data_IF_566069921651
#
_entry.id   IF_566069921651
#
_cell.length_a   1.000
_cell.length_b   1.000
_cell.length_c   1.000
_cell.angle_alpha   90.00
_cell.angle_beta   90.00
_cell.angle_gamma   90.00
#
_symmetry.space_group_name_H-M   'P 1'
#
loop_
_entity.id
_entity.type
_entity.pdbx_description
1 polymer ?
#
# COMPACT_ATOMS: atom_id res chain seq x y z
N UNK A 1 17.65 24.66 -36.60
CA UNK A 1 17.97 23.35 -37.51
C UNK A 1 16.75 23.07 -36.29
N UNK A 2 15.34 23.05 -37.09
CA UNK A 2 14.14 22.12 -36.55
C UNK A 2 14.34 20.69 -37.12
N UNK A 3 13.99 19.43 -35.77
CA UNK A 3 14.14 18.49 -36.43
C UNK A 3 12.33 18.48 -35.93
N UNK A 4 11.48 18.32 -36.78
CA UNK A 4 9.78 17.62 -36.93
C UNK A 4 10.05 15.99 -37.35
N UNK A 5 10.14 15.39 -36.49
CA UNK A 5 9.64 14.41 -36.79
C UNK A 5 8.24 13.75 -36.16
N UNK A 6 7.14 13.44 -36.79
CA UNK A 6 5.87 13.08 -37.12
C UNK A 6 5.97 12.06 -36.28
N UNK A 7 4.72 12.23 -35.34
CA UNK A 7 4.04 11.25 -34.63
C UNK A 7 4.11 9.46 -33.87
N UNK A 8 3.98 9.50 -32.74
CA UNK A 8 3.42 7.66 -32.26
C UNK A 8 2.25 8.77 -31.27
N UNK A 9 1.25 8.57 -31.18
CA UNK A 9 0.14 7.91 -30.19
C UNK A 9 0.28 6.44 -29.97
N UNK A 10 0.64 6.66 -28.51
CA UNK A 10 0.21 4.99 -27.58
C UNK A 10 1.60 5.78 -26.80
N UNK A 11 0.91 5.69 -25.32
CA UNK A 11 1.95 5.53 -24.07
C UNK A 11 2.82 5.37 -23.98
N UNK A 12 3.17 6.92 -23.77
CA UNK A 12 4.41 7.50 -22.73
C UNK A 12 4.38 6.20 -21.19
N UNK A 13 4.78 5.28 -21.52
CA UNK A 13 5.08 4.22 -20.51
C UNK A 13 6.31 4.85 -20.09
N UNK A 14 6.49 5.67 -18.88
CA UNK A 14 7.58 6.62 -18.36
C UNK A 14 8.33 5.51 -17.85
N UNK A 15 9.05 5.17 -18.57
CA UNK A 15 10.54 4.02 -17.94
C UNK A 15 10.89 4.73 -16.26
N UNK A 16 10.31 3.74 -15.58
CA UNK A 16 10.93 4.40 -14.44
C UNK A 16 12.87 4.56 -14.24
N UNK A 17 12.94 5.50 -13.12
CA UNK A 17 14.65 5.75 -13.35
C UNK A 17 15.03 4.30 -12.58
N UNK A 18 16.50 4.33 -13.47
CA UNK A 18 17.00 3.19 -13.09
C UNK A 18 17.17 2.73 -11.17
N UNK A 19 17.08 4.29 -10.30
CA UNK A 19 16.95 4.31 -9.13
C UNK A 19 15.75 4.09 -8.28
N UNK A 20 14.37 4.52 -8.98
CA UNK A 20 13.39 3.96 -9.01
C UNK A 20 13.08 2.20 -8.99
N UNK A 21 13.52 1.96 -9.46
CA UNK A 21 14.01 0.01 -9.51
C UNK A 21 14.47 -0.49 -8.62
N UNK A 22 15.40 0.54 -7.83
CA UNK A 22 16.42 -0.20 -6.74
C UNK A 22 15.72 0.43 -5.88
N UNK A 23 14.83 1.29 -5.86
CA UNK A 23 13.82 1.72 -4.52
C UNK A 23 13.27 0.45 -3.80
N UNK A 24 13.85 -0.25 -3.05
CA UNK A 24 13.34 -1.69 -2.15
C UNK A 24 12.03 -1.47 -1.66
N UNK A 25 10.47 -2.61 -2.21
CA UNK A 25 9.25 -1.54 -2.14
C UNK A 25 9.30 -1.59 -0.47
N UNK A 26 8.06 -1.48 -0.09
CA UNK A 26 8.17 -1.10 1.59
C UNK A 26 7.41 -2.63 2.04
N UNK A 27 7.88 -3.38 2.74
CA UNK A 27 8.33 -4.54 3.02
C UNK A 27 6.50 -4.85 3.84
N UNK A 28 6.54 -3.88 4.74
CA UNK A 28 5.14 -3.99 5.29
C UNK A 28 3.93 -4.20 4.51
N UNK A 29 4.08 -3.55 2.98
CA UNK A 29 2.87 -3.36 2.03
C UNK A 29 2.42 -5.01 1.78
N UNK A 30 3.92 -5.64 1.70
CA UNK A 30 3.99 -7.36 1.05
C UNK A 30 3.48 -7.81 2.33
N UNK A 31 3.33 -7.61 3.50
CA UNK A 31 3.09 -8.62 4.69
C UNK A 31 2.15 -8.59 5.07
N UNK A 32 1.07 -7.35 4.67
CA UNK A 32 0.06 -6.74 5.27
C UNK A 32 -1.14 -7.66 5.13
N UNK A 33 -1.47 -8.23 3.92
CA UNK A 33 -2.59 -8.99 3.26
C UNK A 33 -2.57 -10.32 4.01
N UNK A 34 -1.04 -10.68 4.65
CA UNK A 34 -1.39 -12.46 5.41
C UNK A 34 -1.16 -12.16 7.05
N UNK A 35 -1.52 -10.59 7.27
CA UNK A 35 -1.87 -10.69 8.56
C UNK A 35 -3.39 -10.56 8.94
N UNK A 36 -3.52 -10.67 9.88
CA UNK A 36 -4.96 -10.99 10.59
C UNK A 36 -5.25 -9.80 11.20
N UNK A 37 -6.75 -9.50 10.65
CA UNK A 37 -7.34 -7.83 10.90
C UNK A 37 -6.94 -7.85 11.91
N UNK A 38 -7.15 -8.48 13.24
CA UNK A 38 -7.15 -7.78 14.73
C UNK A 38 -6.00 -7.23 14.78
N UNK A 39 -4.77 -7.60 14.19
CA UNK A 39 -3.60 -7.18 14.48
C UNK A 39 -3.17 -6.10 14.09
N UNK A 40 -3.74 -5.48 12.84
CA UNK A 40 -4.15 -4.25 12.36
C UNK A 40 -3.97 -3.27 13.72
N UNK A 41 -4.76 -3.45 14.60
CA UNK A 41 -4.95 -2.26 15.74
C UNK A 41 -4.42 -1.92 16.21
N UNK A 42 -3.38 -3.68 16.71
CA UNK A 42 -1.66 -3.47 17.57
C UNK A 42 -0.97 -3.14 17.13
N UNK A 43 -0.99 -3.15 15.65
CA UNK A 43 0.27 -2.95 14.33
C UNK A 43 0.24 -1.11 14.48
N UNK A 44 -1.15 -0.80 14.41
CA UNK A 44 -1.60 0.60 14.41
C UNK A 44 -0.78 1.42 15.63
N UNK A 45 -0.45 0.88 16.42
CA UNK A 45 0.30 0.88 17.94
C UNK A 45 1.48 1.08 18.14
N UNK A 46 2.54 0.47 17.10
CA UNK A 46 4.01 0.22 17.16
C UNK A 46 4.86 1.25 17.07
N UNK A 47 3.88 2.25 15.95
CA UNK A 47 4.78 3.08 15.73
C UNK A 47 3.80 3.84 14.11
N UNK A 48 4.43 5.23 14.11
CA UNK A 48 3.85 6.15 12.97
C UNK A 48 3.92 5.35 11.95
N UNK A 49 4.94 4.55 11.43
CA UNK A 49 5.22 4.09 10.34
C UNK A 49 4.22 3.23 10.23
N UNK A 50 3.83 2.46 11.36
CA UNK A 50 2.66 0.99 10.95
C UNK A 50 1.70 2.06 10.82
N UNK A 51 1.07 3.00 12.30
CA UNK A 51 0.07 3.47 11.61
C UNK A 51 -0.41 3.81 10.32
N UNK A 52 0.52 4.46 9.87
CA UNK A 52 0.57 5.08 8.15
C UNK A 52 0.24 3.89 7.10
N UNK A 53 0.52 2.80 7.41
CA UNK A 53 0.44 1.55 6.55
C UNK A 53 -1.00 0.77 7.00
N UNK A 54 -1.21 0.48 8.36
CA UNK A 54 -2.36 -0.67 8.82
C UNK A 54 -3.83 0.37 8.79
N UNK A 55 -3.58 1.73 9.43
CA UNK A 55 -4.47 2.39 9.39
C UNK A 55 -6.17 2.52 8.34
N UNK A 56 -5.46 2.94 6.96
CA UNK A 56 -6.27 3.24 5.80
C UNK A 56 -7.19 1.30 6.08
N UNK A 57 -5.94 0.37 6.07
CA UNK A 57 -6.70 -1.14 5.75
C UNK A 57 -7.76 -1.09 6.65
N UNK A 58 -7.86 -0.64 7.93
CA UNK A 58 -8.44 -1.20 9.49
C UNK A 58 -9.22 -0.28 8.59
N UNK A 59 -9.50 1.24 8.47
CA UNK A 59 -10.67 2.14 7.99
C UNK A 59 -11.47 1.43 6.43
N UNK A 60 -11.06 0.85 5.90
CA UNK A 60 -11.39 0.42 4.79
C UNK A 60 -12.94 -0.37 4.91
N UNK A 61 -13.05 -0.72 5.45
CA UNK A 61 -14.53 -1.47 6.26
C UNK A 61 -14.41 -1.88 7.59
N UNK A 62 -14.96 -0.83 7.93
CA UNK A 62 -14.96 -0.40 9.58
C UNK A 62 -15.95 -1.32 10.62
N UNK A 63 -17.21 -2.13 9.52
CA UNK A 63 -18.27 -2.44 10.21
C UNK A 63 -17.47 -3.86 10.22
N UNK A 64 -16.82 -4.64 8.94
CA UNK A 64 -16.44 -5.83 9.22
C UNK A 64 -15.07 -5.63 10.49
N UNK A 65 -14.53 -4.71 10.27
CA UNK A 65 -13.54 -4.59 11.17
C UNK A 65 -13.90 -4.66 12.65
N UNK A 66 -14.72 -4.12 13.38
CA UNK A 66 -15.22 -4.11 14.51
C UNK A 66 -15.95 -5.82 14.63
N UNK A 67 -16.41 -6.36 13.89
CA UNK A 67 -17.36 -7.60 13.97
C UNK A 67 -16.36 -8.44 14.26
N UNK A 68 -14.61 -8.64 13.24
CA UNK A 68 -13.91 -9.24 13.47
C UNK A 68 -13.05 -9.20 14.78
N UNK A 69 -12.90 -8.06 15.22
CA UNK A 69 -12.46 -7.67 16.44
C UNK A 69 -13.70 -7.96 17.61
N UNK A 70 -15.00 -8.11 17.59
CA UNK A 70 -15.71 -8.32 18.57
C UNK A 70 -16.20 -10.03 18.67
N UNK A 71 -15.81 -10.52 17.09
CA UNK A 71 -15.98 -12.24 17.10
C UNK A 71 -14.75 -13.00 17.45
N UNK A 72 -13.47 -12.32 18.06
CA UNK A 72 -12.44 -13.00 18.06
C UNK A 72 -12.36 -13.10 19.83
N UNK A 73 -12.99 -12.17 20.47
CA UNK A 73 -12.95 -11.64 22.18
C UNK A 73 -13.88 -12.82 23.23
N UNK A 74 -14.11 -13.64 22.19
CA UNK A 74 -14.79 -15.31 23.10
C UNK A 74 -13.53 -16.47 23.43
#
# INVERSE_FOLDING_TARGET
MEYSGCLADHGTAYLPSYEDATIRPDWLQLVAPYLPVREYAHLCLVSRRFYHQFAPRLWNDPLTAAALIHRDNG
#
